data_IF_850078797536
#
_entry.id   IF_850078797536
#
_cell.length_a   1.000
_cell.length_b   1.000
_cell.length_c   1.000
_cell.angle_alpha   90.00
_cell.angle_beta   90.00
_cell.angle_gamma   90.00
#
_symmetry.space_group_name_H-M   'P 1'
#
loop_
_entity.id
_entity.type
_entity.pdbx_description
1 polymer ?
#
# COMPACT_ATOMS: atom_id res chain seq x y z
N UNK A 1 -9.05 -19.62 11.76
CA UNK A 1 -9.88 -17.92 11.95
C UNK A 1 -9.60 -17.31 10.13
N UNK A 2 -8.67 -17.72 9.58
CA UNK A 2 -8.65 -17.30 8.13
C UNK A 2 -9.58 -18.15 6.99
N UNK A 3 -9.39 -19.34 7.25
CA UNK A 3 -10.50 -19.91 6.57
C UNK A 3 -11.73 -19.33 6.76
N UNK A 4 -12.56 -19.21 7.06
CA UNK A 4 -14.00 -19.03 7.57
C UNK A 4 -13.62 -17.16 6.66
N UNK A 5 -12.90 -16.35 7.43
CA UNK A 5 -12.85 -14.98 6.14
C UNK A 5 -13.14 -15.13 4.90
N UNK A 6 -12.30 -16.00 4.00
CA UNK A 6 -11.96 -16.64 3.19
C UNK A 6 -13.28 -16.90 2.46
N UNK A 7 -13.77 -18.04 3.41
CA UNK A 7 -15.61 -18.44 2.68
C UNK A 7 -16.35 -17.22 3.13
N UNK A 8 -16.49 -16.44 3.98
CA UNK A 8 -17.72 -14.97 4.12
C UNK A 8 -16.94 -14.42 2.95
N UNK A 9 -15.74 -14.19 2.58
CA UNK A 9 -15.83 -12.97 1.31
C UNK A 9 -16.09 -13.81 0.20
N UNK A 10 -15.56 -14.86 -0.39
CA UNK A 10 -16.21 -15.49 -1.15
C UNK A 10 -17.52 -15.49 -1.91
N UNK A 11 -18.62 -15.25 -0.13
CA UNK A 11 -19.99 -15.28 -0.56
C UNK A 11 -20.83 -14.26 0.02
N UNK A 12 -19.88 -13.10 0.37
CA UNK A 12 -20.66 -11.95 0.22
C UNK A 12 -19.72 -10.95 0.40
N UNK A 13 -17.94 -10.69 -0.07
CA UNK A 13 -17.55 -9.78 -0.18
C UNK A 13 -17.78 -8.92 -1.32
N UNK A 14 -18.57 -9.20 -2.24
CA UNK A 14 -18.72 -8.41 -3.90
C UNK A 14 -20.12 -7.45 -3.24
N UNK A 15 -21.11 -7.73 -2.08
CA UNK A 15 -21.81 -6.78 -1.95
C UNK A 15 -21.38 -5.27 -1.50
N UNK A 16 -22.19 -4.44 -1.88
CA UNK A 16 -22.01 -3.06 -1.39
C UNK A 16 -21.77 -2.93 -0.45
N UNK A 17 -22.62 -3.56 0.65
CA UNK A 17 -22.50 -3.00 2.16
C UNK A 17 -21.31 -4.24 3.14
N UNK A 18 -20.74 -4.35 2.35
CA UNK A 18 -19.87 -5.68 2.45
C UNK A 18 -18.65 -5.01 3.73
N UNK A 19 -18.52 -3.63 3.77
CA UNK A 19 -17.51 -3.02 3.99
C UNK A 19 -16.83 -3.73 5.62
N UNK A 20 -17.93 -3.56 6.46
CA UNK A 20 -17.56 -4.36 7.41
C UNK A 20 -17.01 -5.97 7.67
N UNK A 21 -17.20 -6.03 6.79
CA UNK A 21 -16.68 -8.11 6.68
C UNK A 21 -15.54 -7.44 6.07
N UNK A 22 -14.97 -7.03 5.24
CA UNK A 22 -13.35 -6.45 5.05
C UNK A 22 -12.68 -6.18 6.28
N UNK A 23 -13.45 -4.88 7.01
CA UNK A 23 -12.79 -4.72 7.82
C UNK A 23 -12.43 -5.90 8.81
N UNK A 24 -13.24 -6.59 9.15
CA UNK A 24 -12.57 -7.55 10.37
C UNK A 24 -11.70 -8.50 9.79
N UNK A 25 -11.99 -8.54 8.74
CA UNK A 25 -10.61 -9.38 7.94
C UNK A 25 -9.44 -8.98 7.97
N UNK A 26 -9.21 -7.59 7.54
CA UNK A 26 -8.14 -7.00 7.64
C UNK A 26 -7.82 -6.78 9.34
N UNK A 27 -8.51 -6.08 10.17
CA UNK A 27 -8.43 -6.48 11.05
C UNK A 27 -7.41 -7.70 11.76
N UNK A 28 -8.03 -8.75 11.80
CA UNK A 28 -7.77 -10.30 11.71
C UNK A 28 -6.47 -10.28 11.33
N UNK A 29 -5.82 -10.11 9.87
CA UNK A 29 -4.86 -10.11 9.36
C UNK A 29 -3.78 -9.29 10.19
N UNK A 30 -4.24 -8.39 10.65
CA UNK A 30 -2.96 -6.86 11.19
C UNK A 30 -2.69 -7.44 12.70
N UNK A 31 -3.74 -7.88 13.93
CA UNK A 31 -3.42 -8.71 14.82
C UNK A 31 -2.56 -10.01 14.41
N UNK A 32 -2.79 -10.83 13.69
CA UNK A 32 -1.04 -12.31 13.10
C UNK A 32 -0.57 -11.39 12.85
N UNK A 33 0.52 -9.72 12.32
CA UNK A 33 1.23 -9.82 12.18
C UNK A 33 1.60 -9.69 10.80
N UNK A 34 0.36 -9.99 9.80
CA UNK A 34 0.73 -10.39 8.52
C UNK A 34 0.13 -9.28 7.55
N UNK A 35 1.00 -8.21 7.76
CA UNK A 35 1.16 -7.18 6.90
C UNK A 35 1.45 -7.39 5.56
N UNK A 36 1.77 -8.39 4.97
CA UNK A 36 1.66 -8.72 3.21
C UNK A 36 -0.10 -9.06 3.04
N UNK A 37 -0.64 -10.33 4.04
CA UNK A 37 -1.80 -10.52 4.07
C UNK A 37 -2.96 -9.49 4.00
N UNK A 38 -2.77 -7.86 4.79
CA UNK A 38 -3.50 -6.80 4.67
C UNK A 38 -3.63 -6.16 3.20
N UNK A 39 -2.08 -6.41 2.84
CA UNK A 39 -2.34 -5.55 1.60
C UNK A 39 -2.88 -6.42 0.80
N UNK A 40 -2.57 -7.88 0.26
CA UNK A 40 -3.71 -8.52 -0.39
C UNK A 40 -4.98 -8.25 -0.14
N UNK A 41 -5.47 -8.59 0.77
CA UNK A 41 -7.04 -7.96 1.27
C UNK A 41 -7.13 -7.01 0.49
N UNK A 42 -6.44 -5.80 0.85
CA UNK A 42 -7.12 -4.13 0.56
C UNK A 42 -6.69 -4.36 -1.05
N UNK A 43 -6.00 -5.00 -1.84
CA UNK A 43 -6.14 -5.14 -3.27
C UNK A 43 -6.89 -6.13 -3.79
N UNK A 44 -7.65 -6.64 -3.19
CA UNK A 44 -8.76 -6.84 -3.43
C UNK A 44 -9.68 -6.59 -3.34
N UNK A 45 -10.44 -5.83 -2.47
CA UNK A 45 -11.26 -4.64 -1.60
C UNK A 45 -11.20 -3.74 -2.71
N UNK A 46 -10.54 -3.13 -3.35
CA UNK A 46 -10.01 -1.81 -3.74
C UNK A 46 -10.72 -1.87 -5.67
N UNK A 47 -10.84 -3.19 -5.62
CA UNK A 47 -11.52 -4.17 -6.90
C UNK A 47 -12.87 -4.24 -7.24
N UNK A 48 -13.60 -3.98 -5.79
CA UNK A 48 -14.89 -4.12 -5.60
C UNK A 48 -15.60 -2.33 -5.43
N UNK A 49 -16.55 -2.17 -5.90
CA UNK A 49 -17.27 -0.92 -5.77
C UNK A 49 -18.06 -1.25 -4.43
N UNK A 50 -17.60 -0.69 -3.66
CA UNK A 50 -17.85 -0.58 -2.03
C UNK A 50 -18.72 0.98 -1.48
N UNK A 51 -19.46 0.84 -0.44
CA UNK A 51 -19.89 2.20 -0.06
C UNK A 51 -19.15 3.23 0.81
N UNK A 52 -18.52 2.71 1.37
CA UNK A 52 -17.25 3.26 1.81
C UNK A 52 -16.01 3.10 0.80
N UNK A 53 -16.01 2.51 0.11
CA UNK A 53 -14.54 2.80 -1.26
C UNK A 53 -13.92 3.77 -0.88
N UNK A 54 -14.10 5.22 -0.81
CA UNK A 54 -13.40 6.08 -0.52
C UNK A 54 -12.55 5.96 1.34
N UNK A 55 -13.04 5.39 1.82
CA UNK A 55 -12.23 5.66 3.32
C UNK A 55 -11.36 3.90 3.58
N UNK A 56 -11.43 3.02 2.87
CA UNK A 56 -10.66 1.90 2.80
C UNK A 56 -9.21 2.80 1.58
N UNK A 57 -9.28 3.08 0.43
CA UNK A 57 -8.76 3.91 0.12
C UNK A 57 -7.55 4.52 0.88
N UNK A 58 -8.01 5.04 1.51
CA UNK A 58 -7.33 6.46 2.79
C UNK A 58 -7.07 5.41 3.79
N UNK A 59 -7.04 4.66 4.23
CA UNK A 59 -6.89 3.42 5.06
C UNK A 59 -5.75 2.47 4.30
N UNK A 60 -5.74 2.13 2.65
CA UNK A 60 -4.60 1.68 2.62
C UNK A 60 -3.50 2.27 2.46
N UNK A 61 -3.22 3.89 2.48
CA UNK A 61 -2.65 4.81 1.74
C UNK A 61 -2.14 4.69 3.64
N UNK A 62 -2.56 4.79 4.38
CA UNK A 62 -2.22 5.10 5.82
C UNK A 62 -0.66 3.88 5.81
N UNK A 63 -1.87 2.52 5.60
CA UNK A 63 -1.16 0.96 5.70
C UNK A 63 0.40 1.57 4.99
N UNK A 64 0.38 1.72 3.62
CA UNK A 64 1.32 1.68 2.73
C UNK A 64 2.53 2.66 3.39
N UNK A 65 2.04 3.74 3.94
CA UNK A 65 3.24 5.45 4.54
C UNK A 65 3.70 4.56 5.98
N UNK A 66 2.65 4.11 6.60
CA UNK A 66 3.33 3.75 7.94
C UNK A 66 3.76 2.49 7.82
N UNK A 67 3.93 1.81 6.65
CA UNK A 67 5.05 0.40 6.83
C UNK A 67 6.15 0.24 5.67
N UNK A 68 7.84 -0.14 5.52
CA UNK A 68 8.29 -0.28 4.95
C UNK A 68 7.87 -1.30 3.71
N UNK A 69 7.90 -0.50 2.90
CA UNK A 69 7.30 -1.44 1.46
C UNK A 69 7.62 -2.74 1.20
N UNK A 70 9.42 -3.20 2.07
CA UNK A 70 9.63 -4.54 2.08
C UNK A 70 8.99 -5.87 2.75
N UNK A 71 8.19 -5.03 3.60
CA UNK A 71 7.06 -6.16 4.59
C UNK A 71 6.11 -6.21 4.03
N UNK A 72 5.33 -6.01 3.05
CA UNK A 72 3.98 -6.37 2.62
C UNK A 72 4.45 -6.64 0.73
N UNK A 73 5.86 -6.14 -0.10
CA UNK A 73 5.91 -6.70 -1.19
C UNK A 73 6.69 -7.32 -1.51
N UNK A 74 6.52 -8.93 -2.39
CA UNK A 74 7.80 -9.69 -2.20
C UNK A 74 8.94 -9.24 -3.19
N UNK A 75 9.74 -9.76 -2.71
CA UNK A 75 11.56 -9.14 -3.32
C UNK A 75 11.00 -9.10 -4.89
N UNK A 76 10.57 -10.19 -5.41
CA UNK A 76 10.35 -10.07 -6.99
C UNK A 76 9.28 -8.85 -7.52
N UNK A 77 8.02 -8.70 -6.55
CA UNK A 77 7.40 -7.32 -6.67
C UNK A 77 8.04 -5.70 -6.31
N UNK A 78 9.11 -5.99 -5.61
CA UNK A 78 9.87 -4.90 -5.38
C UNK A 78 10.79 -4.30 -6.07
N UNK A 79 11.74 -5.33 -6.76
CA UNK A 79 12.35 -5.00 -7.95
C UNK A 79 12.20 -5.01 -9.33
N UNK A 80 10.86 -5.30 -9.65
CA UNK A 80 10.12 -5.11 -10.82
C UNK A 80 9.45 -3.64 -10.43
N UNK A 81 9.35 -3.20 -9.38
CA UNK A 81 8.53 -1.67 -9.17
C UNK A 81 9.50 -1.04 -9.19
N UNK A 82 11.01 -1.05 -8.50
CA UNK A 82 12.60 -0.08 -9.31
C UNK A 82 12.92 -0.39 -9.94
N UNK A 83 13.01 -1.03 -10.90
CA UNK A 83 12.93 -1.04 -12.06
C UNK A 83 12.40 -0.44 -13.22
N UNK A 84 11.02 -0.61 -13.02
CA UNK A 84 10.00 0.35 -13.83
C UNK A 84 10.59 2.09 -12.82
N UNK A 85 10.62 2.39 -11.94
CA UNK A 85 11.26 3.93 -11.46
C UNK A 85 12.49 4.19 -12.36
N UNK A 86 13.26 3.35 -12.00
CA UNK A 86 14.70 3.67 -13.03
C UNK A 86 14.37 3.70 -14.90
N UNK A 87 13.74 2.71 -14.97
CA UNK A 87 12.73 3.44 -16.56
C UNK A 87 12.53 5.06 -16.74
N UNK A 88 11.14 5.01 -15.46
CA UNK A 88 10.71 6.12 -15.68
C UNK A 88 11.53 7.73 -15.48
N UNK A 89 12.57 7.31 -14.96
CA UNK A 89 13.80 8.46 -14.44
C UNK A 89 14.43 8.47 -16.04
N UNK A 90 14.42 7.99 -17.01
CA UNK A 90 15.12 8.33 -18.32
C UNK A 90 13.90 9.19 -18.98
N UNK A 91 12.37 8.80 -18.96
CA UNK A 91 12.20 9.12 -19.63
C UNK A 91 11.15 10.92 -19.03
N UNK A 92 11.47 11.26 -17.71
CA UNK A 92 10.67 12.55 -16.84
C UNK A 92 12.16 13.75 -17.22
N UNK A 93 12.48 13.83 -17.84
CA UNK A 93 12.89 15.63 -18.36
C UNK A 93 11.81 16.76 -18.52
N UNK A 94 10.58 16.44 -18.10
CA UNK A 94 9.59 17.13 -18.03
C UNK A 94 9.03 18.28 -16.85
N UNK A 95 10.15 19.32 -16.54
CA UNK A 95 9.27 20.16 -15.48
C UNK A 95 7.51 19.94 -14.88
N UNK A 96 7.68 19.22 -14.08
CA UNK A 96 5.88 19.47 -13.48
C UNK A 96 5.99 20.49 -12.27
N UNK A 97 5.87 21.66 -12.57
CA UNK A 97 5.60 23.13 -11.92
C UNK A 97 4.40 22.72 -11.12
N UNK A 98 5.23 22.15 -9.83
CA UNK A 98 4.31 22.50 -8.48
C UNK A 98 3.67 23.95 -7.96
N UNK A 99 2.87 23.97 -7.76
CA UNK A 99 2.33 25.10 -6.97
C UNK A 99 3.50 25.74 -6.15
N UNK A 100 4.17 27.01 -6.08
CA UNK A 100 4.84 27.60 -4.89
C UNK A 100 4.15 27.64 -3.55
N UNK A 101 5.09 26.85 -2.80
CA UNK A 101 4.58 26.50 -1.21
C UNK A 101 4.31 25.73 -0.35
N UNK A 102 5.47 24.13 -0.86
CA UNK A 102 5.71 23.11 -0.20
C UNK A 102 7.04 22.82 -0.05
N UNK A 103 8.15 23.87 0.10
CA UNK A 103 9.69 23.62 0.21
C UNK A 103 10.16 22.57 1.32
N UNK A 104 9.12 22.57 2.75
CA UNK A 104 9.97 22.10 3.41
C UNK A 104 9.66 20.84 3.94
N UNK A 105 9.36 19.81 2.90
CA UNK A 105 8.65 18.86 3.70
C UNK A 105 9.97 18.02 3.15
N UNK A 106 11.08 17.92 4.18
CA UNK A 106 12.32 17.53 3.93
C UNK A 106 11.29 15.73 3.70
N UNK A 107 11.53 15.16 2.75
CA UNK A 107 11.52 13.73 2.21
C UNK A 107 12.17 12.51 3.21
N UNK A 108 11.69 11.69 3.87
CA UNK A 108 12.28 10.91 4.95
C UNK A 108 13.13 10.19 3.66
N UNK A 109 12.94 9.80 2.98
CA UNK A 109 13.63 8.99 1.50
C UNK A 109 14.88 9.22 1.50
N UNK A 110 15.05 10.80 1.60
CA UNK A 110 16.37 11.23 1.69
C UNK A 110 17.37 10.98 2.59
N UNK A 111 16.68 10.81 3.96
CA UNK A 111 17.65 10.54 5.11
C UNK A 111 18.13 9.19 4.62
N UNK A 112 17.25 8.16 4.63
CA UNK A 112 17.90 6.62 4.70
C UNK A 112 18.62 6.82 3.78
N UNK A 113 18.97 7.59 2.55
CA UNK A 113 20.81 7.47 1.27
C UNK A 113 21.63 7.82 1.98
N UNK A 114 21.71 8.95 2.58
CA UNK A 114 22.61 9.52 3.59
C UNK A 114 23.55 8.67 3.86
N UNK A 115 22.78 7.55 5.32
CA UNK A 115 23.57 7.33 5.83
C UNK A 115 23.90 5.53 5.30
N UNK A 116 23.99 5.34 4.05
CA UNK A 116 24.54 4.12 3.40
C UNK A 116 25.70 5.12 2.87
N UNK A 117 26.08 6.24 2.34
CA UNK A 117 27.57 6.73 1.31
C UNK A 117 28.88 6.35 2.91
N UNK A 118 27.88 7.01 4.25
CA UNK A 118 28.84 7.08 4.75
C UNK A 118 30.01 5.75 5.45
N UNK A 119 28.97 4.40 5.23
CA UNK A 119 29.77 2.87 5.00
C UNK A 119 30.20 2.33 4.03
N UNK A 120 30.55 2.80 3.40
CA UNK A 120 31.43 2.23 2.01
C UNK A 120 32.61 3.82 1.90
#
# INVERSE_FOLDING_TARGET
>A
MRGTFEHAIMSAGLDFRSDKLWEMYINYEAEQGNLSGVTSIYSRLLGIPTQLYAHHFQRFKEHIQGHLPKVFLTPDKFIELRKELASVNHHSGSKMEYPSGLEDIADPAQVCIHDYVELC
#
